data_IF_265991571544
#
_entry.id   IF_265991571544
#
_cell.length_a   1.000
_cell.length_b   1.000
_cell.length_c   1.000
_cell.angle_alpha   90.00
_cell.angle_beta   90.00
_cell.angle_gamma   90.00
#
_symmetry.space_group_name_H-M   'P 1'
#
loop_
_entity.id
_entity.type
_entity.pdbx_description
1 polymer ?
#
# COMPACT_ATOMS: atom_id res chain seq x y z
N UNK A 1 -18.63 -24.27 -20.01
CA UNK A 1 -18.17 -22.87 -19.77
C UNK A 1 -17.65 -22.68 -19.04
N UNK A 2 -16.18 -21.54 -18.93
CA UNK A 2 -15.45 -21.06 -18.18
C UNK A 2 -16.12 -19.31 -17.43
N UNK A 3 -16.46 -19.91 -15.93
CA UNK A 3 -17.31 -18.76 -15.35
C UNK A 3 -15.64 -18.04 -15.49
N UNK A 4 -15.74 -16.83 -16.29
CA UNK A 4 -14.14 -15.69 -16.01
C UNK A 4 -14.94 -14.98 -14.69
N UNK A 5 -13.92 -15.09 -13.60
CA UNK A 5 -14.32 -14.06 -12.44
C UNK A 5 -13.92 -12.85 -13.21
N UNK A 6 -15.06 -12.36 -12.75
CA UNK A 6 -15.09 -10.57 -13.18
C UNK A 6 -14.35 -9.86 -11.69
N UNK A 7 -13.09 -9.42 -11.85
CA UNK A 7 -12.46 -8.53 -10.94
C UNK A 7 -13.25 -7.24 -10.94
N UNK A 8 -13.92 -7.32 -9.18
CA UNK A 8 -14.11 -5.93 -9.41
C UNK A 8 -13.10 -4.82 -8.57
N UNK A 9 -13.69 -3.89 -9.37
CA UNK A 9 -12.77 -2.59 -8.33
C UNK A 9 -11.56 -1.57 -9.45
N UNK A 10 -11.72 -1.42 -10.50
CA UNK A 10 -11.34 -0.02 -11.06
C UNK A 10 -12.13 0.91 -10.76
N UNK A 11 -13.70 1.07 -9.84
CA UNK A 11 -14.30 2.35 -9.71
C UNK A 11 -15.34 2.20 -8.41
N UNK A 12 -14.83 1.92 -7.69
CA UNK A 12 -15.64 2.94 -6.01
C UNK A 12 -15.30 4.32 -7.09
N UNK A 13 -16.55 5.05 -6.43
CA UNK A 13 -16.67 6.25 -6.58
C UNK A 13 -16.11 7.01 -4.92
N UNK A 14 -14.82 6.65 -5.19
CA UNK A 14 -14.03 6.61 -3.90
C UNK A 14 -13.41 8.24 -4.70
N UNK A 15 -12.95 9.01 -3.20
CA UNK A 15 -12.60 10.34 -3.50
C UNK A 15 -11.96 10.80 -4.66
N UNK A 16 -11.66 11.40 -5.05
CA UNK A 16 -11.15 12.13 -6.61
C UNK A 16 -10.01 12.96 -5.28
N UNK A 17 -9.11 13.47 -6.09
CA UNK A 17 -8.10 14.17 -6.15
C UNK A 17 -7.98 15.66 -5.39
N UNK A 18 -9.54 16.07 -5.88
CA UNK A 18 -10.26 17.33 -4.58
C UNK A 18 -10.50 16.87 -3.05
N UNK A 19 -10.80 15.59 -2.82
CA UNK A 19 -10.46 14.99 -1.22
C UNK A 19 -9.32 14.36 -1.18
N UNK A 20 -7.77 15.03 -1.42
CA UNK A 20 -6.68 14.29 -0.97
C UNK A 20 -6.46 13.37 -0.23
N UNK A 21 -7.25 13.52 1.25
CA UNK A 21 -7.23 12.78 2.37
C UNK A 21 -8.50 12.02 2.53
N UNK A 22 -9.24 11.59 1.99
CA UNK A 22 -10.22 10.75 1.35
C UNK A 22 -9.61 9.70 0.50
N UNK A 23 -9.16 9.88 -0.25
CA UNK A 23 -8.49 9.62 -1.26
C UNK A 23 -7.06 8.39 -0.55
N UNK A 24 -6.37 9.19 0.35
CA UNK A 24 -5.23 8.40 1.06
C UNK A 24 -6.11 6.99 1.64
N UNK A 25 -7.24 7.69 2.63
CA UNK A 25 -7.69 6.31 2.97
C UNK A 25 -8.49 5.33 2.14
N UNK A 26 -8.68 5.72 0.84
CA UNK A 26 -9.00 4.83 0.03
C UNK A 26 -7.98 4.19 -0.54
N UNK A 27 -6.71 4.65 -0.42
CA UNK A 27 -5.18 3.97 -0.60
C UNK A 27 -5.29 2.68 0.59
N UNK A 28 -5.38 3.27 1.80
CA UNK A 28 -5.09 2.26 2.62
C UNK A 28 -6.28 0.93 2.73
N UNK A 29 -7.12 1.27 2.02
CA UNK A 29 -8.43 -0.20 2.05
C UNK A 29 -7.90 -0.80 0.80
N UNK A 30 -7.00 0.01 0.08
CA UNK A 30 -6.20 -1.05 -1.12
C UNK A 30 -4.77 -1.54 -0.86
N UNK A 31 -4.52 -1.08 -0.18
CA UNK A 31 -3.59 -1.99 0.56
C UNK A 31 -3.79 -3.02 1.33
N UNK A 32 -4.47 -2.71 2.69
CA UNK A 32 -5.78 -4.11 2.83
C UNK A 32 -6.18 -4.98 2.34
N UNK A 33 -6.25 -4.77 1.10
CA UNK A 33 -7.39 -5.60 0.30
C UNK A 33 -6.06 -6.80 -0.46
N UNK A 34 -4.78 -6.09 -0.95
CA UNK A 34 -3.74 -6.54 -1.17
C UNK A 34 -2.96 -7.45 -0.21
N UNK A 35 -2.65 -7.34 0.97
CA UNK A 35 -2.44 -8.04 1.87
C UNK A 35 -3.48 -8.81 2.21
N UNK A 36 -4.60 -8.61 2.19
CA UNK A 36 -5.50 -10.14 2.15
C UNK A 36 -4.97 -10.98 0.70
N UNK A 37 -5.37 -10.49 -0.35
CA UNK A 37 -5.11 -11.18 -1.67
C UNK A 37 -3.30 -11.92 -1.30
N UNK A 38 -2.74 -11.30 -0.40
CA UNK A 38 -1.58 -12.44 -0.34
C UNK A 38 -1.57 -13.09 0.08
N UNK A 39 -2.24 -13.30 1.43
CA UNK A 39 -2.59 -14.35 2.45
C UNK A 39 -3.47 -15.11 1.58
N UNK A 40 -4.55 -15.02 1.46
CA UNK A 40 -5.36 -15.97 0.67
C UNK A 40 -4.42 -16.59 -0.51
N UNK A 41 -3.38 -15.80 -0.88
CA UNK A 41 -2.77 -16.40 -2.37
C UNK A 41 -1.80 -18.18 -1.59
N UNK A 42 -0.98 -17.18 -0.85
CA UNK A 42 -0.13 -18.67 0.72
C UNK A 42 -0.98 -19.41 0.95
N UNK A 43 -2.58 -19.56 1.46
CA UNK A 43 -3.49 -20.04 2.11
C UNK A 43 -3.63 -21.44 1.03
N UNK A 44 -4.00 -20.86 -0.10
CA UNK A 44 -4.46 -21.45 -2.16
C UNK A 44 -3.27 -22.52 -2.01
N UNK A 45 -1.98 -22.18 -2.18
CA UNK A 45 -1.14 -23.02 -2.41
C UNK A 45 -0.73 -23.76 -1.28
N UNK A 46 -1.16 -23.98 -0.02
CA UNK A 46 -1.55 -25.12 0.50
C UNK A 46 -2.04 -26.22 0.31
N UNK A 47 -3.33 -25.98 -0.23
CA UNK A 47 -4.26 -27.08 -0.71
C UNK A 47 -4.20 -27.04 -2.20
N UNK A 48 -3.63 -26.28 -3.36
CA UNK A 48 -3.83 -26.34 -4.56
C UNK A 48 -2.45 -26.33 -4.81
N UNK A 49 -2.58 -27.06 -6.44
CA UNK A 49 -1.47 -26.70 -7.14
C UNK A 49 -1.61 -25.34 -7.63
N UNK A 50 0.04 -25.08 -7.94
CA UNK A 50 -0.28 -23.70 -8.63
C UNK A 50 -0.71 -23.39 -10.17
N UNK A 51 -2.08 -23.13 -10.50
CA UNK A 51 -2.79 -22.55 -11.27
C UNK A 51 -2.52 -21.16 -11.85
N UNK A 52 -3.08 -20.84 -13.35
CA UNK A 52 -2.77 -19.57 -13.73
C UNK A 52 -4.12 -18.42 -12.82
N UNK A 53 -4.92 -18.61 -11.90
CA UNK A 53 -5.67 -17.74 -11.06
C UNK A 53 -4.73 -17.43 -9.57
N UNK A 54 -3.70 -18.58 -8.99
CA UNK A 54 -2.90 -18.04 -8.26
C UNK A 54 -1.46 -17.36 -8.62
N UNK A 55 -1.17 -17.62 -10.00
CA UNK A 55 -0.10 -16.81 -10.78
C UNK A 55 -0.62 -15.28 -10.96
N UNK A 56 -2.11 -15.20 -11.14
CA UNK A 56 -2.85 -14.02 -11.15
C UNK A 56 -2.97 -13.25 -10.39
N UNK A 57 -2.74 -13.93 -8.69
CA UNK A 57 -3.13 -13.23 -7.55
C UNK A 57 -1.67 -12.44 -7.43
N UNK A 58 -0.61 -13.59 -7.65
CA UNK A 58 0.80 -12.75 -7.52
C UNK A 58 0.83 -11.59 -8.29
N UNK A 59 0.36 -11.30 -9.43
CA UNK A 59 0.96 -10.25 -10.41
C UNK A 59 0.19 -9.05 -10.25
N UNK A 60 -1.24 -9.31 -9.56
CA UNK A 60 -2.33 -8.20 -8.70
C UNK A 60 -1.37 -8.23 -7.68
N UNK A 61 -0.97 -8.56 -6.63
CA UNK A 61 0.19 -8.36 -5.53
C UNK A 61 1.14 -7.42 -5.89
N UNK A 62 1.57 -8.00 -6.83
CA UNK A 62 3.49 -7.42 -7.32
C UNK A 62 3.00 -6.10 -8.05
N UNK A 63 2.07 -5.93 -8.77
CA UNK A 63 1.31 -4.62 -9.32
C UNK A 63 1.03 -3.63 -8.50
N UNK A 64 0.75 -3.63 -7.36
CA UNK A 64 0.14 -2.64 -6.33
C UNK A 64 1.60 -2.54 -5.57
N UNK A 65 2.22 -3.47 -4.93
CA UNK A 65 3.13 -3.15 -4.15
C UNK A 65 4.51 -2.16 -5.11
N UNK A 66 4.35 -3.03 -6.58
CA UNK A 66 5.73 -1.92 -7.50
C UNK A 66 5.53 -0.44 -7.50
N UNK A 67 3.81 -0.13 -7.74
CA UNK A 67 3.48 1.10 -8.38
C UNK A 67 2.62 1.58 -7.08
N UNK A 68 1.73 1.82 -6.92
CA UNK A 68 0.62 1.84 -5.85
C UNK A 68 1.25 2.24 -4.81
N UNK A 69 1.79 1.54 -3.70
CA UNK A 69 1.98 1.48 -2.90
C UNK A 69 3.30 3.02 -2.45
N UNK A 70 4.26 2.74 -3.74
CA UNK A 70 5.30 4.22 -3.27
C UNK A 70 4.79 5.19 -3.80
N UNK A 71 4.36 5.25 -4.71
CA UNK A 71 3.10 7.31 -5.02
C UNK A 71 2.47 7.38 -3.90
N UNK A 72 2.05 6.20 -3.10
CA UNK A 72 1.27 6.64 -1.89
C UNK A 72 1.97 7.39 -0.70
N UNK A 73 2.98 6.38 -0.13
CA UNK A 73 4.29 6.93 0.83
C UNK A 73 4.88 8.40 0.25
N UNK A 74 5.11 8.21 -0.99
CA UNK A 74 5.59 9.84 -1.53
C UNK A 74 4.81 11.40 -1.58
N UNK A 75 3.29 10.69 -1.64
CA UNK A 75 2.24 11.60 -1.03
C UNK A 75 2.37 12.02 0.14
N UNK A 76 2.71 10.93 1.52
CA UNK A 76 2.95 11.32 2.53
C UNK A 76 3.93 12.18 3.22
N UNK A 77 4.74 11.79 2.57
CA UNK A 77 6.33 11.94 2.74
C UNK A 77 6.41 13.22 2.34
N UNK A 78 5.75 14.16 1.18
CA UNK A 78 5.64 15.32 0.40
C UNK A 78 4.43 16.30 1.14
N UNK A 79 3.41 15.62 1.57
CA UNK A 79 2.44 16.48 2.15
C UNK A 79 1.77 16.75 3.35
N UNK A 80 2.12 15.57 3.57
CA UNK A 80 1.17 14.63 5.15
C UNK A 80 2.12 15.12 6.13
N UNK A 81 3.35 14.39 6.62
CA UNK A 81 4.74 14.38 6.96
C UNK A 81 4.92 15.64 7.01
N UNK A 82 5.72 16.83 6.16
CA UNK A 82 6.35 18.20 6.50
C UNK A 82 5.30 19.02 7.54
N UNK A 83 4.46 18.96 7.25
CA UNK A 83 3.90 20.20 8.25
C UNK A 83 3.26 19.48 9.88
N UNK A 84 3.20 18.26 9.93
CA UNK A 84 3.35 17.92 11.56
C UNK A 84 4.64 18.04 11.87
N UNK A 85 5.93 18.14 10.99
CA UNK A 85 7.51 18.09 11.95
C UNK A 85 7.49 19.73 12.40
N UNK A 86 6.97 20.59 11.24
CA UNK A 86 7.21 21.91 11.67
C UNK A 86 6.18 22.61 12.90
N UNK A 87 5.24 21.56 13.32
CA UNK A 87 4.30 22.11 14.58
C UNK A 87 4.70 22.58 15.62
N UNK A 88 5.38 21.30 15.99
CA UNK A 88 6.32 21.90 17.23
C UNK A 88 5.69 20.47 18.47
N UNK A 89 4.75 19.45 18.02
CA UNK A 89 4.36 18.82 18.93
C UNK A 89 5.32 17.48 18.86
N UNK A 90 5.88 17.25 19.53
CA UNK A 90 6.59 16.31 19.76
C UNK A 90 6.80 14.53 19.70
N UNK A 91 5.46 14.22 20.48
CA UNK A 91 4.38 13.01 20.06
C UNK A 91 4.35 12.57 18.93
N UNK A 92 3.59 14.02 17.86
CA UNK A 92 3.68 13.90 16.33
C UNK A 92 4.58 13.77 16.11
N UNK A 93 5.74 14.08 15.87
CA UNK A 93 7.07 14.81 15.71
C UNK A 93 7.87 13.26 15.57
N UNK A 94 7.79 13.09 16.74
CA UNK A 94 8.37 11.59 16.59
C UNK A 94 7.48 9.91 16.28
N UNK A 95 6.42 10.41 16.11
CA UNK A 95 5.44 9.18 15.50
C UNK A 95 5.67 9.80 13.80
N UNK A 96 5.85 10.71 13.33
CA UNK A 96 6.05 10.65 11.95
C UNK A 96 7.74 10.33 11.67
N UNK A 97 8.16 10.68 12.37
CA UNK A 97 9.65 9.83 12.55
C UNK A 97 10.18 8.38 12.13
N UNK A 98 9.02 7.75 13.28
CA UNK A 98 8.40 6.04 12.91
C UNK A 98 7.83 5.57 11.55
N UNK A 99 6.79 6.44 11.23
CA UNK A 99 6.35 6.29 9.82
C UNK A 99 7.47 6.29 8.54
N UNK A 100 8.45 7.52 8.76
CA UNK A 100 9.17 7.38 7.67
C UNK A 100 10.57 6.38 7.77
N UNK A 101 10.66 5.73 9.04
CA UNK A 101 11.60 4.47 8.58
C UNK A 101 10.79 2.98 8.70
N UNK A 102 9.54 3.21 8.95
CA UNK A 102 8.85 2.34 8.28
C UNK A 102 8.54 2.02 6.89
N UNK A 103 8.20 3.26 6.08
CA UNK A 103 8.26 3.12 4.80
C UNK A 103 10.25 2.96 4.30
N UNK A 104 10.56 3.02 4.40
CA UNK A 104 12.54 2.71 4.73
C UNK A 104 12.47 1.06 4.59
N UNK A 105 11.74 0.61 5.18
CA UNK A 105 11.68 -0.87 5.92
C UNK A 105 10.62 -1.61 5.15
N UNK A 106 9.82 -0.91 4.73
CA UNK A 106 8.42 -1.61 3.90
C UNK A 106 9.10 -1.76 2.61
N UNK A 107 9.67 -0.85 2.12
CA UNK A 107 10.84 -1.03 0.74
C UNK A 107 11.61 -1.99 0.63
N UNK A 108 12.27 -1.94 1.75
CA UNK A 108 13.71 -3.22 2.16
C UNK A 108 12.90 -4.85 1.97
N UNK A 109 12.19 -4.66 3.06
CA UNK A 109 11.34 -6.13 2.81
C UNK A 109 10.47 -6.25 1.78
N UNK A 110 9.67 -5.06 0.83
CA UNK A 110 8.99 -5.78 -0.21
C UNK A 110 10.07 -6.33 -1.33
N UNK A 111 11.46 -5.73 -1.49
CA UNK A 111 12.01 -6.25 -2.42
C UNK A 111 12.64 -7.66 -1.99
N UNK A 112 12.89 -8.04 -1.02
CA UNK A 112 12.73 -9.47 -0.30
C UNK A 112 11.51 -10.84 -0.69
N UNK A 113 10.48 -9.85 -0.17
CA UNK A 113 8.68 -10.41 -0.28
C UNK A 113 8.77 -10.31 -1.97
N UNK A 114 8.91 -9.62 -2.79
CA UNK A 114 8.74 -9.81 -4.65
C UNK A 114 9.82 -10.73 -5.13
N UNK A 115 10.19 -11.44 -4.87
CA UNK A 115 11.23 -12.42 -5.70
C UNK A 115 10.67 -13.72 -5.51
N UNK A 116 10.02 -13.72 -4.27
CA UNK A 116 9.12 -15.15 -4.11
C UNK A 116 7.67 -14.91 -5.28
N UNK A 117 6.80 -13.89 -5.46
CA UNK A 117 6.16 -13.30 -6.27
C UNK A 117 6.17 -13.55 -7.29
N UNK A 118 7.39 -13.03 -7.99
CA UNK A 118 7.36 -12.60 -9.15
C UNK A 118 8.31 -14.29 -9.86
N UNK A 119 8.95 -14.86 -8.85
CA UNK A 119 8.98 -16.37 -9.08
C UNK A 119 7.86 -16.97 -9.66
N UNK A 120 6.49 -16.98 -8.85
CA UNK A 120 5.41 -17.50 -9.10
C UNK A 120 4.61 -17.30 -10.34
N UNK A 121 4.45 -16.05 -10.24
CA UNK A 121 4.05 -15.07 -11.95
C UNK A 121 4.09 -15.44 -12.91
N UNK A 122 5.87 -15.90 -12.77
CA UNK A 122 6.62 -16.04 -13.88
C UNK A 122 6.52 -17.78 -14.19
N UNK A 123 5.98 -18.85 -12.94
CA UNK A 123 6.02 -20.05 -13.25
C UNK A 123 7.46 -21.08 -12.81
N UNK A 124 8.05 -20.10 -12.46
CA UNK A 124 9.41 -20.33 -12.26
C UNK A 124 9.52 -21.16 -11.15
N UNK A 125 8.24 -21.33 -9.86
CA UNK A 125 7.74 -22.18 -8.93
C UNK A 125 6.58 -22.34 -9.23
N UNK A 126 6.06 -23.31 -8.34
CA UNK A 126 5.02 -23.74 -7.77
C UNK A 126 4.48 -23.49 -7.14
N UNK A 127 5.11 -22.99 -5.75
CA UNK A 127 4.99 -23.11 -4.46
C UNK A 127 6.46 -21.99 -3.72
N UNK A 128 5.63 -21.54 -2.73
CA UNK A 128 6.64 -20.53 -1.85
C UNK A 128 7.25 -21.57 -0.91
N UNK A 129 8.78 -20.87 -0.64
CA UNK A 129 9.49 -22.03 0.24
C UNK A 129 9.80 -21.48 1.62
N UNK A 130 9.97 -22.01 2.01
CA UNK A 130 10.06 -21.14 3.89
C UNK A 130 11.00 -20.11 3.71
N UNK A 131 11.81 -19.63 2.96
CA UNK A 131 12.08 -18.24 2.80
C UNK A 131 11.65 -17.19 2.35
N UNK A 132 10.37 -17.68 1.20
CA UNK A 132 9.41 -16.80 0.60
C UNK A 132 8.20 -16.50 1.53
N UNK A 133 7.84 -17.67 2.15
CA UNK A 133 6.96 -17.58 3.12
C UNK A 133 7.50 -16.16 4.58
N UNK A 134 8.69 -16.45 5.31
CA UNK A 134 9.19 -15.70 6.22
C UNK A 134 8.88 -13.89 5.66
N UNK A 135 9.88 -13.58 4.09
CA UNK A 135 10.03 -12.57 3.55
C UNK A 135 8.10 -12.16 3.49
N UNK A 136 7.44 -12.88 2.85
CA UNK A 136 6.07 -12.46 2.85
C UNK A 136 5.62 -11.99 4.19
N UNK A 137 5.99 -12.53 5.80
CA UNK A 137 5.34 -12.70 6.34
C UNK A 137 5.90 -11.13 6.83
N UNK A 138 7.44 -11.11 6.75
CA UNK A 138 8.12 -9.72 7.41
C UNK A 138 7.38 -8.55 6.69
N UNK A 139 7.18 -8.40 5.46
CA UNK A 139 6.91 -7.33 4.67
C UNK A 139 4.89 -7.30 5.59
N UNK A 140 3.97 -7.83 5.32
CA UNK A 140 2.72 -7.75 5.55
C UNK A 140 3.17 -7.16 7.14
N UNK A 141 3.44 -7.77 8.31
CA UNK A 141 3.88 -7.01 9.49
C UNK A 141 4.22 -6.01 9.56
N UNK A 142 4.72 -5.20 8.45
CA UNK A 142 4.83 -3.79 8.69
C UNK A 142 3.77 -2.92 8.64
N UNK A 143 2.56 -3.36 8.05
CA UNK A 143 1.62 -2.39 8.40
C UNK A 143 0.54 -2.63 9.15
N UNK A 144 0.97 -3.71 10.07
CA UNK A 144 0.05 -3.82 11.07
C UNK A 144 -0.33 -2.67 11.99
N UNK A 145 0.37 -2.15 12.83
CA UNK A 145 0.20 -0.93 13.47
C UNK A 145 0.21 0.87 12.72
N UNK A 146 0.91 0.68 11.75
CA UNK A 146 1.30 1.86 10.07
C UNK A 146 -0.34 2.30 10.05
N UNK A 147 -0.75 1.82 9.31
CA UNK A 147 -1.67 2.51 8.92
C UNK A 147 -2.67 2.55 9.86
N UNK A 148 -3.20 2.27 10.84
CA UNK A 148 -3.44 2.86 12.44
C UNK A 148 -2.72 3.87 12.29
N UNK A 149 -1.47 4.32 12.77
CA UNK A 149 -1.28 5.26 13.48
C UNK A 149 -1.36 6.53 12.43
N UNK A 150 -1.13 6.10 10.72
CA UNK A 150 -1.67 6.94 9.70
C UNK A 150 -2.89 7.48 10.47
N UNK A 151 -4.03 6.56 10.04
CA UNK A 151 -5.50 6.44 10.33
C UNK A 151 -6.05 7.52 11.15
N UNK A 152 -5.22 7.18 12.60
CA UNK A 152 -5.62 7.77 13.63
C UNK A 152 -5.18 8.68 14.47
N UNK A 153 -4.40 9.22 13.70
CA UNK A 153 -3.14 10.27 14.15
C UNK A 153 -3.05 11.36 13.47
N UNK A 154 -2.60 10.66 12.40
CA UNK A 154 -1.54 11.54 11.42
C UNK A 154 -2.32 12.47 10.39
N UNK A 155 -3.66 11.84 9.88
CA UNK A 155 -4.27 12.03 9.05
C UNK A 155 -4.94 13.22 9.69
N UNK A 156 -5.88 13.31 10.48
CA UNK A 156 -6.53 14.07 11.51
C UNK A 156 -5.51 15.14 11.93
N UNK A 157 -4.74 15.03 12.04
CA UNK A 157 -3.60 15.85 12.52
C UNK A 157 -3.26 17.17 11.54
N UNK A 158 -2.86 16.00 10.37
CA UNK A 158 -2.04 17.06 8.86
C UNK A 158 -3.59 17.86 8.83
N UNK A 159 -4.31 17.11 8.44
CA UNK A 159 -5.33 17.83 7.76
C UNK A 159 -6.27 19.32 8.62
N UNK A 160 -5.62 18.90 10.35
CA UNK A 160 -5.78 20.80 10.95
C UNK A 160 -5.00 21.08 10.72
N UNK A 161 -3.66 21.36 9.81
CA UNK A 161 -2.88 22.05 10.21
C UNK A 161 -2.90 22.71 8.37
N UNK A 162 -3.49 22.09 7.18
CA UNK A 162 -3.04 21.95 6.15
C UNK A 162 -4.68 22.61 5.88
N UNK A 163 -5.14 24.29 5.06
CA UNK A 163 -6.03 25.41 4.51
C UNK A 163 -6.39 24.67 3.67
N UNK A 164 -7.94 24.74 3.10
CA UNK A 164 -8.01 24.52 1.76
C UNK A 164 -6.90 24.73 0.54
N UNK A 165 -6.41 25.89 -0.10
CA UNK A 165 -5.72 25.70 -0.89
C UNK A 165 -4.59 24.88 -0.51
N UNK A 166 -3.92 24.74 0.42
CA UNK A 166 -3.04 23.62 0.57
C UNK A 166 -3.18 22.51 0.32
N UNK A 167 -4.30 22.11 0.62
CA UNK A 167 -5.46 20.80 0.29
C UNK A 167 -5.67 20.46 -1.17
N UNK A 168 -5.94 21.63 -1.82
CA UNK A 168 -5.95 21.41 -3.30
C UNK A 168 -4.42 21.72 -4.30
N UNK A 169 -3.81 22.36 -3.42
CA UNK A 169 -2.32 22.05 -4.26
C UNK A 169 -1.97 20.40 -3.78
N UNK A 170 -2.05 19.91 -2.49
CA UNK A 170 -1.73 18.69 -2.45
C UNK A 170 -2.50 17.56 -3.37
N UNK A 171 -3.72 17.75 -3.80
CA UNK A 171 -4.52 17.09 -4.80
C UNK A 171 -3.99 16.85 -5.98
N UNK A 172 -3.98 18.19 -6.69
CA UNK A 172 -2.88 18.45 -7.96
C UNK A 172 -2.12 17.95 -8.37
N UNK A 173 -0.99 17.51 -7.14
CA UNK A 173 0.31 17.21 -7.03
C UNK A 173 0.11 15.53 -7.54
N UNK A 174 -1.10 15.17 -6.14
CA UNK A 174 -0.98 13.62 -6.22
C UNK A 174 -1.42 13.22 -7.46
N UNK A 175 -2.74 13.96 -8.35
CA UNK A 175 -2.90 13.57 -9.54
C UNK A 175 -2.05 13.60 -10.91
N UNK A 176 -1.36 14.93 -10.36
CA UNK A 176 0.02 14.51 -11.20
C UNK A 176 1.40 13.61 -11.25
N UNK A 177 1.39 12.98 -9.75
CA UNK A 177 2.41 11.86 -9.98
C UNK A 177 1.81 10.58 -10.52
N UNK A 178 0.18 10.64 -10.76
CA UNK A 178 -0.38 9.56 -11.63
C UNK A 178 -0.81 9.59 -13.03
N UNK A 179 -0.22 10.90 -13.77
CA UNK A 179 -0.46 11.04 -14.56
C UNK A 179 -1.77 11.59 -14.61
N UNK A 180 -2.73 11.94 -14.04
CA UNK A 180 -3.81 12.76 -14.06
C UNK A 180 -4.10 13.91 -14.43
N UNK A 181 -4.25 14.58 -15.30
CA UNK A 181 -5.05 15.60 -15.41
C UNK A 181 -6.17 16.52 -14.62
#
# INVERSE_FOLDING_TARGET
MASRVSLPGLHTPGAGFDEPFEMLGACHDRVRRSLDLLQRLRDYLKAHACDDSARQAARDVLRYFDIAAPLHHEDEELHVFPPLLAGGDAALTDLVRQLQRDHVLMAERWAAARVGLQALADGAVQAFTPQHETALDRFAQCYDDHLRHEDDRIYPAARALLDDPAQQSMGQEMARRRGVR
#
